data_IF_802048594496
#
_entry.id   IF_802048594496
#
_cell.length_a   1.000
_cell.length_b   1.000
_cell.length_c   1.000
_cell.angle_alpha   90.00
_cell.angle_beta   90.00
_cell.angle_gamma   90.00
#
_symmetry.space_group_name_H-M   'P 1'
#
loop_
_entity.id
_entity.type
_entity.pdbx_description
1 polymer ?
#
# COMPACT_ATOMS: atom_id res chain seq x y z
N UNK A 1 49.51 -46.36 -8.54
CA UNK A 1 50.27 -45.84 -9.78
C UNK A 1 48.93 -45.09 -10.80
N UNK A 2 48.16 -44.21 -9.85
CA UNK A 2 48.83 -42.41 -9.59
C UNK A 2 48.84 -41.99 -10.85
N UNK A 3 48.04 -40.74 -10.84
CA UNK A 3 47.89 -39.60 -10.91
C UNK A 3 48.64 -38.62 -11.52
N UNK A 4 49.05 -38.95 -13.25
CA UNK A 4 49.34 -37.84 -14.15
C UNK A 4 48.84 -38.38 -15.28
N UNK A 5 47.71 -37.77 -16.42
CA UNK A 5 47.96 -36.23 -16.67
C UNK A 5 46.60 -35.84 -16.65
N UNK A 6 46.14 -34.84 -15.52
CA UNK A 6 45.03 -34.25 -15.31
C UNK A 6 46.02 -32.94 -15.83
N UNK A 7 45.87 -32.57 -17.52
CA UNK A 7 45.97 -31.13 -17.95
C UNK A 7 45.59 -31.15 -19.60
N UNK A 8 44.18 -30.50 -19.51
CA UNK A 8 44.07 -29.53 -20.96
C UNK A 8 43.23 -29.02 -20.87
N UNK A 9 42.93 -27.74 -20.59
CA UNK A 9 41.83 -26.58 -21.04
C UNK A 9 40.22 -26.85 -20.59
N UNK A 10 39.61 -26.18 -19.02
CA UNK A 10 39.00 -25.62 -18.82
C UNK A 10 38.65 -23.87 -19.64
N UNK A 11 37.87 -24.15 -20.36
CA UNK A 11 37.21 -23.19 -21.06
C UNK A 11 37.44 -21.37 -20.17
N UNK A 12 37.99 -20.71 -20.42
CA UNK A 12 38.70 -19.63 -19.80
C UNK A 12 37.27 -18.51 -20.11
N UNK A 13 35.68 -18.54 -19.80
CA UNK A 13 35.15 -17.50 -20.16
C UNK A 13 35.38 -16.24 -19.66
N UNK A 14 36.26 -15.75 -20.11
CA UNK A 14 37.10 -13.82 -20.44
C UNK A 14 35.40 -13.34 -20.52
N UNK A 15 34.88 -12.93 -19.12
CA UNK A 15 33.70 -11.74 -19.29
C UNK A 15 34.83 -10.73 -18.87
N UNK A 16 34.57 -10.10 -20.14
CA UNK A 16 34.89 -8.93 -20.28
C UNK A 16 34.34 -7.98 -19.35
N UNK A 17 34.93 -8.03 -18.51
CA UNK A 17 34.51 -7.00 -17.18
C UNK A 17 34.14 -5.57 -17.95
N UNK A 18 33.56 -4.83 -18.91
CA UNK A 18 33.38 -3.55 -18.80
C UNK A 18 32.21 -2.97 -17.63
N UNK A 19 33.88 -3.18 -16.55
CA UNK A 19 32.80 -2.16 -15.27
C UNK A 19 32.72 -0.37 -16.12
N UNK A 20 31.72 -0.45 -17.11
CA UNK A 20 31.52 1.53 -16.73
C UNK A 20 31.49 1.10 -14.81
N UNK A 21 31.89 1.99 -14.43
CA UNK A 21 32.02 2.33 -12.75
C UNK A 21 31.27 3.61 -12.81
N UNK A 22 30.01 3.58 -13.39
CA UNK A 22 28.62 4.48 -12.67
C UNK A 22 29.00 5.10 -11.16
N UNK A 23 29.17 6.26 -10.94
CA UNK A 23 28.97 6.87 -9.79
C UNK A 23 27.83 6.48 -9.30
N UNK A 24 27.83 5.48 -8.31
CA UNK A 24 26.77 4.31 -7.78
C UNK A 24 26.54 3.84 -6.20
N UNK A 25 27.06 5.47 -5.67
CA UNK A 25 27.24 5.56 -4.33
C UNK A 25 25.63 6.20 -4.04
N UNK A 26 25.61 7.40 -4.99
CA UNK A 26 23.89 8.11 -4.25
C UNK A 26 22.84 6.95 -4.44
N UNK A 27 22.89 6.28 -5.71
CA UNK A 27 21.84 5.30 -6.06
C UNK A 27 21.55 4.15 -5.50
N UNK A 28 22.86 4.10 -5.11
CA UNK A 28 22.75 2.39 -3.98
C UNK A 28 22.86 3.14 -2.72
N UNK A 29 22.53 3.97 -2.00
CA UNK A 29 22.04 4.59 -0.70
C UNK A 29 20.49 4.79 -0.86
N UNK A 30 20.09 5.28 -1.85
CA UNK A 30 18.50 5.35 -2.10
C UNK A 30 18.04 3.86 -2.12
N UNK A 31 18.49 3.46 -2.83
CA UNK A 31 18.24 1.60 -3.11
C UNK A 31 18.32 1.16 -1.51
N UNK A 32 18.89 0.92 -1.03
CA UNK A 32 19.34 0.42 0.93
C UNK A 32 18.05 1.19 1.24
N UNK A 33 17.54 2.70 1.09
CA UNK A 33 16.57 2.98 1.70
C UNK A 33 15.00 2.24 1.58
N UNK A 34 15.21 1.94 -0.14
CA UNK A 34 13.77 1.31 -0.59
C UNK A 34 13.91 -0.21 -0.10
N UNK A 35 14.62 -0.62 0.16
CA UNK A 35 14.75 -2.01 0.56
C UNK A 35 14.50 -2.08 2.02
N UNK A 36 15.03 -1.28 3.15
CA UNK A 36 14.76 -1.38 4.53
C UNK A 36 13.44 -0.73 4.68
N UNK A 37 13.11 0.06 3.66
CA UNK A 37 11.40 0.58 3.92
C UNK A 37 9.98 -1.01 3.31
N UNK A 38 10.81 -1.53 2.03
CA UNK A 38 9.93 -2.60 2.20
C UNK A 38 9.50 -3.71 3.05
N UNK A 39 10.89 -4.06 3.93
CA UNK A 39 11.20 -4.94 4.44
C UNK A 39 9.79 -4.38 6.15
N UNK A 40 10.21 -3.11 6.17
CA UNK A 40 9.08 -2.88 7.35
C UNK A 40 7.53 -2.61 6.81
N UNK A 41 6.96 -2.74 5.65
CA UNK A 41 5.98 -3.22 5.06
C UNK A 41 5.61 -4.29 4.72
N UNK A 42 6.86 -5.12 4.31
CA UNK A 42 6.17 -6.48 4.68
C UNK A 42 6.02 -7.17 5.85
N UNK A 43 6.84 -6.42 6.92
CA UNK A 43 6.81 -7.06 8.71
C UNK A 43 5.50 -6.49 9.09
N UNK A 44 4.14 -5.94 8.42
CA UNK A 44 3.25 -5.62 8.66
C UNK A 44 1.93 -6.40 9.30
N UNK A 45 1.41 -6.73 10.51
CA UNK A 45 0.43 -7.75 9.99
C UNK A 45 -0.64 -7.53 9.30
N UNK A 46 -1.28 -8.17 8.66
CA UNK A 46 -2.31 -8.05 8.06
C UNK A 46 -3.89 -9.20 8.55
N UNK A 47 -4.43 -8.22 8.41
CA UNK A 47 -6.25 -8.90 9.04
C UNK A 47 -6.88 -9.15 7.71
N UNK A 48 -8.05 -10.51 8.03
CA UNK A 48 -8.40 -11.14 7.07
C UNK A 48 -8.92 -9.29 6.22
N UNK A 49 -9.48 -9.74 5.01
CA UNK A 49 -10.13 -8.89 4.11
C UNK A 49 -11.54 -8.84 4.24
N UNK A 50 -12.10 -10.50 5.05
CA UNK A 50 -13.44 -10.85 5.18
C UNK A 50 -14.23 -10.22 6.82
N UNK A 51 -12.79 -9.85 7.50
CA UNK A 51 -12.56 -9.63 8.54
C UNK A 51 -13.00 -7.92 8.78
N UNK A 52 -12.04 -7.57 8.15
CA UNK A 52 -12.07 -6.24 7.67
C UNK A 52 -13.09 -5.64 7.24
N UNK A 53 -14.28 -5.89 6.46
CA UNK A 53 -15.91 -6.08 5.58
C UNK A 53 -16.39 -6.16 6.42
N UNK A 54 -16.53 -6.94 7.35
CA UNK A 54 -17.41 -7.54 8.49
C UNK A 54 -17.45 -5.81 9.53
N UNK A 55 -16.27 -5.99 10.27
CA UNK A 55 -16.14 -4.42 10.62
C UNK A 55 -16.83 -3.23 10.29
N UNK A 56 -16.35 -3.10 8.87
CA UNK A 56 -16.74 -1.49 7.91
C UNK A 56 -18.41 -2.12 8.30
N UNK A 57 -18.95 -2.57 8.02
CA UNK A 57 -20.39 -2.98 7.53
C UNK A 57 -21.04 -3.02 9.28
N UNK A 58 -20.37 -3.73 9.70
CA UNK A 58 -21.06 -3.64 11.34
C UNK A 58 -21.30 -1.96 11.95
N UNK A 59 -19.95 -1.26 11.48
CA UNK A 59 -19.54 0.01 11.98
C UNK A 59 -20.77 1.22 10.74
N UNK A 60 -21.04 0.89 9.48
CA UNK A 60 -22.09 1.47 8.97
C UNK A 60 -23.59 1.25 9.58
N UNK A 61 -24.06 -0.11 10.00
CA UNK A 61 -25.22 0.09 10.81
C UNK A 61 -25.34 0.21 11.69
N UNK A 62 -24.35 0.35 13.09
CA UNK A 62 -24.67 0.76 14.36
C UNK A 62 -24.73 2.62 14.25
N UNK A 63 -23.70 3.17 12.59
CA UNK A 63 -24.03 4.41 13.04
C UNK A 63 -25.36 5.08 11.78
N UNK A 64 -25.79 4.01 10.95
CA UNK A 64 -26.90 4.09 9.91
C UNK A 64 -28.21 5.09 10.41
N UNK A 65 -28.35 5.10 11.85
CA UNK A 65 -29.29 5.42 12.34
C UNK A 65 -29.14 7.53 12.33
N UNK A 66 -27.76 7.58 12.89
CA UNK A 66 -26.94 8.92 13.05
C UNK A 66 -27.08 9.41 11.84
N UNK A 67 -26.98 8.94 11.00
CA UNK A 67 -26.60 9.29 9.61
C UNK A 67 -28.13 10.38 9.03
N UNK A 68 -28.34 11.65 8.89
CA UNK A 68 -29.29 12.29 8.70
C UNK A 68 -29.65 12.29 6.60
N UNK A 69 -28.62 11.88 6.10
CA UNK A 69 -29.16 11.60 5.20
C UNK A 69 -29.29 9.73 4.76
N UNK A 70 -28.82 9.08 5.56
CA UNK A 70 -29.59 7.76 5.35
C UNK A 70 -30.84 7.29 6.07
N UNK A 71 -31.21 8.25 7.20
CA UNK A 71 -32.45 8.44 7.93
C UNK A 71 -33.92 9.18 7.40
N UNK A 72 -33.16 10.78 6.44
CA UNK A 72 -33.88 11.30 6.32
C UNK A 72 -34.06 12.50 7.54
N UNK A 73 -33.90 13.80 7.38
CA UNK A 73 -34.28 14.48 8.82
C UNK A 73 -35.67 14.94 8.64
N UNK A 74 -36.41 15.29 9.61
CA UNK A 74 -38.12 15.64 9.39
C UNK A 74 -37.60 17.69 8.97
N UNK A 75 -38.38 18.10 8.26
CA UNK A 75 -38.55 19.38 7.73
C UNK A 75 -37.99 20.54 8.69
N UNK A 76 -38.48 20.06 10.23
CA UNK A 76 -37.71 21.11 11.03
C UNK A 76 -36.57 20.98 11.29
N UNK A 77 -36.12 19.90 11.87
CA UNK A 77 -34.86 19.68 12.33
C UNK A 77 -33.12 20.04 11.00
N UNK A 78 -33.80 19.91 9.90
CA UNK A 78 -33.03 19.84 8.77
C UNK A 78 -32.34 21.85 8.23
N UNK A 79 -31.15 22.41 9.34
CA UNK A 79 -30.63 23.76 9.03
C UNK A 79 -30.60 24.03 7.62
N UNK A 80 -30.99 23.53 6.69
CA UNK A 80 -31.09 23.60 5.38
C UNK A 80 -32.10 23.84 4.61
N UNK A 81 -33.30 23.82 5.69
CA UNK A 81 -34.51 24.39 5.16
C UNK A 81 -35.01 26.29 4.97
N UNK A 82 -35.58 25.90 3.57
CA UNK A 82 -36.07 27.41 3.06
C UNK A 82 -37.09 27.60 3.72
N UNK A 83 -36.12 29.01 4.66
CA UNK A 83 -37.99 29.36 5.44
C UNK A 83 -39.27 29.85 4.65
N UNK A 84 -40.28 29.08 5.45
CA UNK A 84 -41.48 29.76 4.57
C UNK A 84 -41.77 31.26 5.11
N UNK A 85 -41.94 31.69 4.22
CA UNK A 85 -42.81 33.28 4.15
C UNK A 85 -44.22 32.82 4.20
N UNK A 86 -44.75 33.02 5.65
CA UNK A 86 -46.03 33.41 5.78
C UNK A 86 -46.74 33.84 4.53
N UNK A 87 -47.45 34.39 3.89
CA UNK A 87 -48.31 35.22 2.97
C UNK A 87 -49.19 35.39 3.60
N UNK A 88 -49.65 36.24 4.83
CA UNK A 88 -51.12 36.55 5.15
C UNK A 88 -51.91 36.39 3.76
N UNK A 89 -53.08 36.01 3.40
CA UNK A 89 -53.86 36.35 2.74
C UNK A 89 -54.85 36.37 2.95
#
# INVERSE_FOLDING_TARGET
LCDELLHKSTPEFHRKENRKKMSGSSSLVAMKKVVQQLRFEASINRVKVSQAAADLQQFCIQNALQDPLLTGVSSSTNPFRPQKVCSFL
#
